data_IF_875898013103
#
_entry.id   IF_875898013103
#
_cell.length_a   1.000
_cell.length_b   1.000
_cell.length_c   1.000
_cell.angle_alpha   90.00
_cell.angle_beta   90.00
_cell.angle_gamma   90.00
#
_symmetry.space_group_name_H-M   'P 1'
#
loop_
_entity.id
_entity.type
_entity.pdbx_description
1 polymer ?
#
# COMPACT_ATOMS: atom_id res chain seq x y z
N UNK A 1 -16.11 -23.58 0.77
CA UNK A 1 -15.66 -23.03 -0.29
C UNK A 1 -16.88 -21.85 -1.49
N UNK A 2 -16.81 -20.98 -2.46
CA UNK A 2 -17.78 -20.61 -3.12
C UNK A 2 -18.47 -20.88 -4.10
N UNK A 3 -18.48 -21.85 -5.17
CA UNK A 3 -17.94 -22.28 -6.38
C UNK A 3 -18.93 -21.09 -7.60
N UNK A 4 -19.91 -21.09 -7.46
CA UNK A 4 -21.11 -20.65 -7.81
C UNK A 4 -21.21 -19.34 -7.48
N UNK A 5 -20.38 -18.30 -6.47
CA UNK A 5 -20.19 -17.35 -6.38
C UNK A 5 -19.82 -16.45 -7.42
N UNK A 6 -20.20 -14.99 -8.69
CA UNK A 6 -19.68 -14.60 -9.51
C UNK A 6 -18.98 -13.59 -8.84
N UNK A 7 -17.78 -12.82 -9.40
CA UNK A 7 -17.10 -12.20 -9.03
C UNK A 7 -16.71 -11.27 -10.25
N UNK A 8 -16.59 -9.83 -9.91
CA UNK A 8 -16.38 -9.10 -10.83
C UNK A 8 -15.23 -8.32 -10.47
N UNK A 9 -14.40 -7.85 -11.28
CA UNK A 9 -12.97 -6.93 -10.52
C UNK A 9 -13.05 -5.55 -11.00
N UNK A 10 -13.43 -4.78 -10.26
CA UNK A 10 -13.57 -3.58 -10.74
C UNK A 10 -12.21 -2.73 -10.49
N UNK A 11 -11.48 -2.62 -11.12
CA UNK A 11 -10.47 -1.28 -11.33
C UNK A 11 -10.35 -0.22 -11.18
N UNK A 12 -10.06 0.66 -9.54
CA UNK A 12 -10.06 1.69 -9.16
C UNK A 12 -8.90 2.32 -9.08
N UNK A 13 -8.78 3.60 -10.06
CA UNK A 13 -7.08 4.25 -10.19
C UNK A 13 -7.70 5.25 -8.79
N UNK A 14 -6.66 5.39 -8.25
CA UNK A 14 -6.38 6.10 -6.72
C UNK A 14 -5.66 7.70 -7.34
N UNK A 15 -5.75 8.77 -6.70
CA UNK A 15 -4.50 10.18 -6.70
C UNK A 15 -3.30 9.74 -6.50
N UNK A 16 -3.29 8.44 -5.34
CA UNK A 16 -1.64 8.13 -4.87
C UNK A 16 -1.19 7.49 -6.57
N UNK A 17 -2.36 6.92 -7.13
CA UNK A 17 -1.60 6.44 -8.52
C UNK A 17 -1.14 7.53 -9.73
N UNK A 18 -1.49 8.43 -9.75
CA UNK A 18 -1.82 9.62 -10.66
C UNK A 18 -0.41 10.44 -10.24
N UNK A 19 -0.54 10.71 -9.31
CA UNK A 19 0.52 11.52 -8.89
C UNK A 19 2.58 10.91 -8.31
N UNK A 20 2.17 10.41 -9.14
CA UNK A 20 4.02 9.62 -9.34
C UNK A 20 5.37 10.97 -9.14
N UNK A 21 5.72 11.98 -9.75
CA UNK A 21 6.26 12.79 -9.81
C UNK A 21 6.79 13.84 -8.04
N UNK A 22 5.78 13.18 -7.40
CA UNK A 22 5.80 14.43 -6.24
C UNK A 22 6.14 13.15 -4.92
N UNK A 23 7.35 13.59 -3.87
CA UNK A 23 7.40 12.77 -2.51
C UNK A 23 6.28 12.72 -2.14
N UNK A 24 6.28 11.23 -1.37
CA UNK A 24 5.17 10.72 -0.64
C UNK A 24 5.10 11.52 0.51
N UNK A 25 5.52 12.17 0.80
CA UNK A 25 5.76 13.00 1.60
C UNK A 25 5.15 14.20 1.75
N UNK A 26 5.29 14.75 0.84
CA UNK A 26 4.43 15.91 -0.07
C UNK A 26 3.03 16.18 -0.28
N UNK A 27 2.66 14.58 -1.04
CA UNK A 27 1.19 14.34 -1.05
C UNK A 27 0.22 14.65 -0.05
N UNK A 28 0.50 14.62 0.93
CA UNK A 28 -0.10 15.42 2.04
C UNK A 28 -0.94 13.66 2.47
N UNK A 29 -0.95 13.67 3.86
CA UNK A 29 -1.44 12.24 4.63
C UNK A 29 -2.16 11.62 4.56
N UNK A 30 -2.00 10.14 5.03
CA UNK A 30 -3.18 9.35 5.03
C UNK A 30 -4.54 8.75 4.74
N UNK A 31 -4.02 8.25 3.34
CA UNK A 31 -5.79 8.22 2.31
C UNK A 31 -5.22 8.40 1.21
N UNK A 32 -4.45 9.01 0.33
CA UNK A 32 -3.87 9.16 -0.87
C UNK A 32 -4.29 7.76 -2.17
N UNK A 33 -4.05 6.53 -1.52
CA UNK A 33 -3.95 5.66 -1.66
C UNK A 33 -5.68 4.25 -1.79
N UNK A 34 -6.84 5.02 -0.50
CA UNK A 34 -7.56 4.41 -0.37
C UNK A 34 -9.04 5.31 -0.54
N UNK A 35 -8.83 6.91 -0.75
CA UNK A 35 -10.13 7.50 -0.74
C UNK A 35 -11.11 7.39 -1.64
N UNK A 36 -10.40 6.81 -3.13
CA UNK A 36 -11.88 6.41 -4.22
C UNK A 36 -12.04 5.16 -4.02
N UNK A 37 -11.72 4.33 -3.49
CA UNK A 37 -12.34 2.88 -2.95
C UNK A 37 -12.81 3.16 -2.13
N UNK A 38 -13.14 3.72 -0.81
CA UNK A 38 -13.89 4.03 0.26
C UNK A 38 -15.32 4.54 -0.55
N UNK A 39 -14.85 5.46 -1.06
CA UNK A 39 -16.04 6.49 -2.25
C UNK A 39 -16.72 5.63 -2.76
N UNK A 40 -16.13 4.43 -3.42
CA UNK A 40 -16.91 3.21 -4.00
C UNK A 40 -17.51 2.17 -3.12
N UNK A 41 -16.97 2.19 -2.05
CA UNK A 41 -17.46 1.40 -1.10
C UNK A 41 -19.03 1.66 -0.50
N UNK A 42 -19.12 3.22 -0.11
CA UNK A 42 -20.20 4.05 0.29
C UNK A 42 -20.69 4.20 -0.64
N UNK A 43 -20.52 4.86 -1.54
CA UNK A 43 -21.76 4.27 -3.10
C UNK A 43 -22.33 2.88 -3.41
N UNK A 44 -22.27 2.28 -2.71
CA UNK A 44 -22.35 1.10 -3.08
C UNK A 44 -22.16 0.23 -4.34
N UNK A 45 -21.04 0.81 -5.23
CA UNK A 45 -20.50 0.88 -5.98
C UNK A 45 -19.45 -0.43 -6.25
N UNK A 46 -19.44 -0.96 -5.04
CA UNK A 46 -17.91 -2.30 -5.02
C UNK A 46 -18.89 -2.94 -3.63
N UNK A 47 -18.97 -3.80 -3.37
CA UNK A 47 -19.50 -4.53 -2.10
C UNK A 47 -18.38 -4.51 -1.20
N UNK A 48 -16.73 -5.10 -1.26
CA UNK A 48 -15.71 -5.47 -0.92
C UNK A 48 -14.76 -4.50 -1.54
N UNK A 49 -13.82 -4.40 -0.76
CA UNK A 49 -12.22 -3.60 -0.95
C UNK A 49 -11.31 -4.70 -0.25
N UNK A 50 -10.27 -4.77 -1.42
CA UNK A 50 -8.51 -5.09 -0.70
C UNK A 50 -7.65 -4.73 -1.15
N UNK A 51 -7.19 -4.24 0.16
CA UNK A 51 -5.82 -3.78 0.52
C UNK A 51 -4.80 -4.23 1.04
N UNK A 52 -3.61 -3.52 0.34
CA UNK A 52 -2.52 -3.91 1.29
C UNK A 52 -2.40 -2.83 2.91
N UNK A 53 -2.71 -3.97 3.89
CA UNK A 53 -3.05 -3.15 5.16
C UNK A 53 -1.54 -2.15 5.67
N UNK A 54 -0.55 -2.31 5.15
CA UNK A 54 -0.03 -0.76 5.52
C UNK A 54 -0.21 0.22 5.01
N UNK A 55 -1.31 0.46 4.19
CA UNK A 55 -1.69 1.80 3.37
C UNK A 55 -3.26 1.93 3.63
N UNK A 56 -3.50 1.29 4.74
CA UNK A 56 -5.32 1.33 5.63
C UNK A 56 -5.23 2.16 6.60
N UNK A 57 -5.92 3.72 6.72
CA UNK A 57 -5.37 4.37 7.40
C UNK A 57 -6.15 3.86 8.62
N UNK A 58 -5.57 4.62 9.90
CA UNK A 58 -5.34 3.72 11.36
C UNK A 58 -7.22 3.93 12.15
N UNK A 59 -7.43 5.02 11.25
CA UNK A 59 -8.88 5.36 11.87
C UNK A 59 -10.13 5.46 10.48
N UNK A 60 -10.90 4.47 10.42
CA UNK A 60 -12.01 4.24 9.30
C UNK A 60 -12.89 5.29 9.11
N UNK A 61 -13.09 5.74 8.01
CA UNK A 61 -14.46 6.46 7.65
C UNK A 61 -15.97 5.65 8.44
N UNK A 62 -16.77 6.24 9.09
CA UNK A 62 -17.94 6.00 9.22
C UNK A 62 -18.76 5.44 8.35
N UNK A 63 -19.17 4.34 8.76
CA UNK A 63 -19.74 3.20 7.82
C UNK A 63 -19.04 2.25 6.98
N UNK A 64 -17.70 2.69 7.47
CA UNK A 64 -16.83 1.29 6.65
C UNK A 64 -16.32 0.44 8.05
N UNK A 65 -15.81 -0.62 7.90
CA UNK A 65 -15.20 -1.72 8.63
C UNK A 65 -14.19 -2.59 7.92
N UNK A 66 -12.98 -3.51 8.98
CA UNK A 66 -12.23 -4.22 8.17
C UNK A 66 -12.96 -5.47 8.50
N UNK A 67 -13.93 -6.18 7.42
CA UNK A 67 -14.53 -7.43 8.06
C UNK A 67 -13.60 -8.65 8.07
N UNK A 68 -12.39 -8.78 7.31
CA UNK A 68 -11.72 -9.59 7.05
C UNK A 68 -10.05 -9.27 7.26
N UNK A 69 -9.12 -10.10 8.08
CA UNK A 69 -7.91 -9.71 7.37
C UNK A 69 -7.02 -11.37 6.59
N UNK A 70 -6.83 -11.31 5.76
CA UNK A 70 -5.87 -12.60 5.36
C UNK A 70 -4.56 -12.97 5.75
N UNK A 71 -4.52 -14.12 6.03
CA UNK A 71 -2.92 -14.75 6.46
C UNK A 71 -1.68 -13.99 5.86
N UNK A 72 -1.12 -13.07 7.07
CA UNK A 72 0.19 -12.90 6.79
C UNK A 72 1.24 -13.71 5.58
N UNK A 73 1.73 -12.37 4.98
CA UNK A 73 2.89 -13.42 4.04
C UNK A 73 4.13 -12.51 5.36
N UNK A 74 5.45 -12.84 4.06
CA UNK A 74 6.59 -12.59 4.63
C UNK A 74 6.41 -10.69 5.42
N UNK A 75 6.56 -10.72 6.38
CA UNK A 75 6.88 -9.02 6.53
C UNK A 75 8.59 -8.10 6.41
N UNK A 76 8.65 -8.96 6.66
CA UNK A 76 10.31 -8.22 6.03
C UNK A 76 10.45 -7.80 5.23
N UNK A 77 11.67 -6.70 5.24
CA UNK A 77 12.23 -5.66 3.84
C UNK A 77 13.19 -6.32 3.42
N UNK A 78 13.84 -6.17 1.89
CA UNK A 78 14.44 -6.99 1.42
C UNK A 78 15.09 -5.88 0.36
N UNK A 79 16.23 -5.99 0.56
CA UNK A 79 17.42 -5.38 -0.36
C UNK A 79 17.56 -5.68 -1.52
N UNK A 80 17.48 -4.71 -2.10
CA UNK A 80 17.34 -5.32 -3.59
C UNK A 80 18.84 -4.52 -4.55
N UNK A 81 19.57 -5.75 -5.11
CA UNK A 81 21.54 -4.92 -5.58
C UNK A 81 20.98 -5.82 -6.75
N UNK A 82 22.20 -4.95 -7.91
CA UNK A 82 22.56 -5.58 -9.22
C UNK A 82 23.34 -6.76 -9.27
N UNK A 83 23.92 -7.00 -7.87
CA UNK A 83 25.08 -7.87 -8.20
C UNK A 83 24.29 -9.34 -6.85
N UNK A 84 23.52 -8.67 -5.69
CA UNK A 84 23.10 -9.63 -4.34
C UNK A 84 23.84 -9.19 -3.41
N UNK A 85 24.70 -8.17 -3.50
CA UNK A 85 25.23 -7.65 -2.24
C UNK A 85 24.62 -7.21 -1.36
N UNK A 86 24.84 -7.77 -0.04
CA UNK A 86 23.98 -7.24 1.24
C UNK A 86 24.22 -5.86 2.00
N UNK A 87 23.45 -5.22 2.56
CA UNK A 87 23.31 -3.80 2.78
C UNK A 87 25.15 -3.59 3.99
N UNK A 88 25.01 -4.51 4.62
CA UNK A 88 26.62 -4.06 5.41
C UNK A 88 27.61 -4.45 4.14
N UNK A 89 27.42 -4.89 3.05
CA UNK A 89 28.75 -5.07 2.49
C UNK A 89 28.79 -3.98 1.06
N UNK A 90 27.76 -2.92 1.31
CA UNK A 90 27.85 -1.76 0.33
C UNK A 90 28.91 -1.07 0.34
N UNK A 91 29.45 -0.52 -0.80
CA UNK A 91 30.49 0.72 -0.21
C UNK A 91 30.37 1.60 0.21
N UNK A 92 31.11 2.54 1.30
CA UNK A 92 30.45 3.64 1.67
C UNK A 92 30.54 4.86 0.78
N UNK A 93 29.32 5.76 0.93
CA UNK A 93 29.12 6.37 0.22
C UNK A 93 28.19 5.91 -1.33
N UNK A 94 27.84 4.77 -0.91
CA UNK A 94 26.11 4.37 -1.72
C UNK A 94 25.55 4.42 -1.23
N UNK A 95 24.58 5.11 -2.06
CA UNK A 95 23.06 5.52 -2.27
C UNK A 95 22.13 4.08 -2.29
N UNK A 96 21.15 5.02 -1.31
CA UNK A 96 20.02 3.42 -1.43
C UNK A 96 18.57 4.43 -1.45
N UNK A 97 18.12 3.78 -2.63
CA UNK A 97 16.59 4.16 -3.00
C UNK A 97 15.84 4.05 -1.92
N UNK A 98 14.44 4.49 -1.38
CA UNK A 98 13.67 4.45 -0.85
C UNK A 98 13.08 5.60 -0.57
N UNK A 99 11.78 5.40 -0.84
CA UNK A 99 10.44 6.85 -0.03
C UNK A 99 10.06 6.48 1.33
N UNK A 100 10.50 5.68 2.11
CA UNK A 100 9.71 5.53 3.34
C UNK A 100 10.56 5.92 3.93
N UNK A 101 10.30 6.85 5.34
CA UNK A 101 10.82 7.45 6.18
C UNK A 101 11.22 6.31 6.94
N UNK A 102 10.52 5.72 7.64
CA UNK A 102 10.43 4.53 8.23
C UNK A 102 12.11 3.54 8.06
N UNK A 103 11.97 2.94 6.55
CA UNK A 103 13.52 2.58 6.00
C UNK A 103 14.59 3.05 6.52
N UNK A 104 14.54 4.30 6.00
CA UNK A 104 15.33 5.88 5.65
C UNK A 104 16.17 5.90 7.32
N UNK A 105 15.10 6.10 8.23
CA UNK A 105 15.65 6.28 9.83
C UNK A 105 16.38 4.87 10.17
N UNK A 106 16.15 4.24 9.69
CA UNK A 106 17.29 2.70 10.33
C UNK A 106 18.19 2.36 9.35
N UNK A 107 18.97 2.98 8.22
CA UNK A 107 19.58 2.58 7.38
C UNK A 107 20.57 3.69 7.62
#
# INVERSE_FOLDING_TARGET
>A
EFPELQIEIEIIKTTGDTLLNSPLSEIGGKGVFVKEIEEALLSERVDIAVHSMKDVPSVLPEGLEISAVAKRHDPRDAIVTKNGVSLNKLPKGSKVGTGSLRRASQL
#
